data_IF_043307540527
#
_entry.id   IF_043307540527
#
_cell.length_a   1.000
_cell.length_b   1.000
_cell.length_c   1.000
_cell.angle_alpha   90.00
_cell.angle_beta   90.00
_cell.angle_gamma   90.00
#
_symmetry.space_group_name_H-M   'P 1'
#
loop_
_entity.id
_entity.type
_entity.pdbx_description
1 polymer ?
#
# COMPACT_ATOMS: atom_id res chain seq x y z
N UNK A 1 -1.23 -17.44 -32.07
CA UNK A 1 -2.50 -17.63 -31.24
C UNK A 1 -1.88 -17.31 -29.70
N UNK A 2 -0.92 -18.76 -29.51
CA UNK A 2 -0.39 -19.40 -28.36
C UNK A 2 0.43 -18.04 -27.10
N UNK A 3 1.17 -17.21 -27.64
CA UNK A 3 1.90 -16.19 -27.60
C UNK A 3 1.16 -14.77 -26.92
N UNK A 4 -0.21 -14.67 -27.20
CA UNK A 4 -1.17 -13.63 -26.78
C UNK A 4 -1.75 -13.99 -25.43
N UNK A 5 -2.07 -15.73 -25.58
CA UNK A 5 -2.57 -15.85 -23.79
C UNK A 5 -1.52 -15.74 -22.71
N UNK A 6 0.09 -16.11 -23.46
CA UNK A 6 0.21 -15.82 -22.40
C UNK A 6 0.61 -14.56 -21.82
N UNK A 7 0.51 -13.34 -22.70
CA UNK A 7 0.97 -12.05 -22.61
C UNK A 7 -0.17 -11.58 -21.53
N UNK A 8 -1.37 -12.26 -21.97
CA UNK A 8 -2.69 -11.53 -21.33
C UNK A 8 -2.25 -12.51 -19.87
N UNK A 9 -2.02 -13.74 -19.24
CA UNK A 9 -1.75 -14.01 -18.03
C UNK A 9 -0.46 -13.25 -17.40
N UNK A 10 0.42 -12.83 -18.05
CA UNK A 10 1.54 -11.94 -17.47
C UNK A 10 1.00 -10.61 -17.01
N UNK A 11 0.27 -10.22 -18.02
CA UNK A 11 -0.97 -8.81 -17.56
C UNK A 11 -1.71 -8.48 -16.40
N UNK A 12 -2.33 -10.09 -16.16
CA UNK A 12 -3.54 -9.89 -15.05
C UNK A 12 -2.57 -9.99 -13.80
N UNK A 13 -1.11 -11.02 -13.90
CA UNK A 13 -0.64 -11.29 -13.25
C UNK A 13 -0.01 -9.92 -11.96
N UNK A 14 0.39 -8.80 -13.40
CA UNK A 14 1.46 -7.75 -13.07
C UNK A 14 0.13 -7.05 -12.64
N UNK A 15 -1.09 -6.64 -12.67
CA UNK A 15 -1.89 -6.22 -12.26
C UNK A 15 -2.20 -6.29 -11.03
N UNK A 16 -2.27 -7.60 -10.71
CA UNK A 16 -2.82 -8.78 -9.42
C UNK A 16 -1.62 -7.77 -8.46
N UNK A 17 -0.39 -8.33 -8.66
CA UNK A 17 0.30 -7.69 -8.13
C UNK A 17 0.89 -6.29 -7.46
N UNK A 18 0.06 -5.83 -8.06
CA UNK A 18 0.43 -3.94 -7.75
C UNK A 18 -0.92 -3.94 -7.30
N UNK A 19 -2.14 -4.32 -7.47
CA UNK A 19 -2.90 -4.25 -6.71
C UNK A 19 -2.88 -4.51 -5.35
N UNK A 20 -2.49 -5.90 -5.12
CA UNK A 20 -1.76 -6.68 -3.83
C UNK A 20 -0.81 -5.65 -3.28
N UNK A 21 0.15 -5.33 -3.59
CA UNK A 21 1.27 -4.49 -3.16
C UNK A 21 0.47 -2.75 -2.38
N UNK A 22 -0.44 -2.39 -3.34
CA UNK A 22 -1.39 -1.44 -2.79
C UNK A 22 -1.96 -1.96 -1.68
N UNK A 23 -2.84 -2.76 -1.85
CA UNK A 23 -3.60 -2.88 -0.78
C UNK A 23 -2.65 -3.91 0.98
N UNK A 24 -1.65 -4.00 0.51
CA UNK A 24 -0.68 -4.04 1.78
C UNK A 24 -0.29 -2.78 2.83
N UNK A 25 0.08 -1.93 1.60
CA UNK A 25 0.63 -0.96 2.07
C UNK A 25 0.00 0.20 2.98
N UNK A 26 -1.45 0.02 2.28
CA UNK A 26 -2.48 0.54 2.89
C UNK A 26 -2.88 0.10 4.77
N UNK A 27 -2.94 -0.76 4.54
CA UNK A 27 -3.20 -2.08 5.73
C UNK A 27 -1.91 -1.54 6.81
N UNK A 28 -0.90 -1.74 5.98
CA UNK A 28 0.41 -1.77 6.41
C UNK A 28 1.02 -0.60 7.68
N UNK A 29 0.36 0.59 6.85
CA UNK A 29 0.24 1.91 7.75
C UNK A 29 -0.56 2.21 9.00
N UNK A 30 -2.04 1.60 8.71
CA UNK A 30 -2.69 1.86 9.66
C UNK A 30 -2.23 0.44 10.50
N UNK A 31 -2.02 -0.34 10.65
CA UNK A 31 -1.26 -1.55 11.58
C UNK A 31 0.16 -0.90 12.54
N UNK A 32 0.91 -0.21 11.71
CA UNK A 32 2.39 0.26 12.12
C UNK A 32 2.32 1.85 12.57
N UNK A 33 0.96 2.73 12.71
CA UNK A 33 0.80 3.79 13.10
C UNK A 33 1.25 3.73 15.06
N UNK A 34 0.89 2.92 15.59
CA UNK A 34 0.97 3.20 17.32
C UNK A 34 2.87 3.44 17.51
N UNK A 35 3.44 2.14 16.16
CA UNK A 35 4.83 1.89 16.68
C UNK A 35 5.72 3.31 15.88
N UNK A 36 4.89 4.01 14.90
CA UNK A 36 5.55 5.33 14.66
C UNK A 36 5.41 6.14 15.24
N UNK A 37 4.17 6.75 15.90
CA UNK A 37 3.82 7.29 16.90
C UNK A 37 4.65 7.66 18.10
N UNK A 38 5.02 5.91 18.92
CA UNK A 38 6.02 5.81 19.76
C UNK A 38 7.64 6.35 19.09
N UNK A 39 8.23 5.82 18.14
CA UNK A 39 9.72 6.30 17.27
C UNK A 39 9.91 7.47 17.27
N UNK A 40 8.64 8.30 17.09
CA UNK A 40 8.81 9.57 16.46
C UNK A 40 8.40 10.39 17.63
N UNK A 41 8.08 10.11 18.74
CA UNK A 41 7.20 10.74 20.15
C UNK A 41 6.88 12.03 19.86
N UNK A 42 5.15 11.04 18.82
CA UNK A 42 4.31 12.33 18.57
C UNK A 42 3.19 11.11 18.93
N UNK A 43 2.27 11.64 19.28
CA UNK A 43 0.79 11.24 19.20
C UNK A 43 0.14 10.88 18.09
N UNK A 44 -0.61 9.51 18.48
CA UNK A 44 -1.32 8.97 17.40
C UNK A 44 -1.97 9.73 16.36
N UNK A 45 -2.39 10.42 16.80
CA UNK A 45 -3.31 11.47 15.74
C UNK A 45 -2.36 12.81 14.85
N UNK A 46 -1.29 13.02 15.21
CA UNK A 46 -0.01 13.80 14.71
C UNK A 46 0.35 12.80 13.45
N UNK A 47 1.04 11.71 13.86
CA UNK A 47 1.28 10.59 13.33
C UNK A 47 0.44 10.22 12.07
N UNK A 48 -1.23 9.71 12.25
CA UNK A 48 -2.31 9.88 11.79
C UNK A 48 -1.80 10.95 10.49
N UNK A 49 -1.66 12.06 10.16
CA UNK A 49 -1.36 12.39 9.61
C UNK A 49 -0.57 12.06 8.00
N UNK A 50 0.49 11.39 8.47
CA UNK A 50 1.14 10.16 7.49
C UNK A 50 0.34 8.94 6.80
N UNK A 51 -0.95 9.15 7.17
CA UNK A 51 -1.66 8.45 6.86
C UNK A 51 -2.72 8.98 5.72
N UNK A 52 -2.96 10.08 5.93
CA UNK A 52 -3.96 11.17 5.42
C UNK A 52 -2.78 11.84 4.17
N UNK A 53 -1.78 12.05 4.31
CA UNK A 53 -0.94 12.31 3.13
C UNK A 53 -0.53 11.34 2.23
N UNK A 54 -0.89 10.03 2.41
CA UNK A 54 -0.62 8.92 1.90
C UNK A 54 -2.14 8.73 1.36
N UNK A 55 -2.93 8.86 1.87
CA UNK A 55 -4.35 8.97 0.91
C UNK A 55 -4.59 10.34 0.26
N UNK A 56 -4.14 11.88 0.14
CA UNK A 56 -4.01 12.39 -0.40
C UNK A 56 -2.94 12.56 -2.01
N UNK A 57 -2.24 11.17 -1.73
CA UNK A 57 -1.48 11.07 -3.17
C UNK A 57 -1.71 9.91 -3.99
N UNK A 58 -2.55 8.70 -3.55
CA UNK A 58 -3.49 7.90 -4.22
C UNK A 58 -4.68 8.58 -5.04
#
# INVERSE_FOLDING_TARGET
MATQDRQGRLTILSLALGAFAIGVSEFAAMGLLPYYAADLVVSEPDAGHAVSAYALGV
#
